data_IF_995489246360
#
_entry.id   IF_995489246360
#
_cell.length_a   1.000
_cell.length_b   1.000
_cell.length_c   1.000
_cell.angle_alpha   90.00
_cell.angle_beta   90.00
_cell.angle_gamma   90.00
#
_symmetry.space_group_name_H-M   'P 1'
#
loop_
_entity.id
_entity.type
_entity.pdbx_description
1 polymer ?
#
# COMPACT_ATOMS: atom_id res chain seq x y z
N UNK A 1 17.32 -27.44 12.21
CA UNK A 1 17.47 -25.95 11.93
C UNK A 1 16.22 -25.80 13.16
N UNK A 2 15.81 -24.73 14.36
CA UNK A 2 14.78 -24.42 14.51
C UNK A 2 13.86 -23.34 13.38
N UNK A 3 12.30 -23.52 13.56
CA UNK A 3 11.80 -23.26 12.55
C UNK A 3 11.89 -20.96 12.34
N UNK A 4 11.88 -20.71 11.55
CA UNK A 4 11.51 -18.80 11.61
C UNK A 4 9.81 -18.53 11.92
N UNK A 5 10.03 -17.78 13.06
CA UNK A 5 8.65 -17.23 13.50
C UNK A 5 8.26 -15.87 12.72
N UNK A 6 7.48 -16.43 11.60
CA UNK A 6 6.85 -15.24 10.45
C UNK A 6 5.38 -15.01 11.24
N UNK A 7 5.51 -13.44 11.25
CA UNK A 7 4.23 -12.83 11.47
C UNK A 7 3.68 -12.53 10.12
N UNK A 8 2.71 -12.31 9.82
CA UNK A 8 1.99 -12.49 8.68
C UNK A 8 1.03 -11.30 9.13
N UNK A 9 0.86 -10.23 8.57
CA UNK A 9 -0.09 -8.60 8.66
C UNK A 9 -0.91 -8.36 7.60
N UNK A 10 -2.32 -8.56 7.97
CA UNK A 10 -3.12 -8.05 6.83
C UNK A 10 -4.54 -7.20 7.53
N UNK A 11 -4.77 -7.14 6.70
CA UNK A 11 -6.63 -5.73 6.55
C UNK A 11 -5.71 -4.05 6.78
N UNK A 12 -5.77 -3.31 8.04
CA UNK A 12 -5.36 -2.37 7.80
C UNK A 12 -6.90 -1.18 7.75
N UNK A 13 -6.22 -0.35 8.23
CA UNK A 13 -7.28 1.20 8.15
C UNK A 13 -7.88 1.50 6.18
N UNK A 14 -7.43 1.06 5.24
CA UNK A 14 -7.06 1.63 4.27
C UNK A 14 -8.42 1.38 3.16
N UNK A 15 -8.93 1.68 2.07
CA UNK A 15 -9.94 1.04 1.59
C UNK A 15 -9.88 -0.28 1.00
N UNK A 16 -8.69 -0.36 1.06
CA UNK A 16 -8.54 -2.05 0.67
C UNK A 16 -7.45 -2.82 1.69
N UNK A 17 -8.76 -2.65 2.66
CA UNK A 17 -8.81 -3.80 4.07
C UNK A 17 -9.16 -5.11 3.29
N UNK A 18 -10.13 -5.22 3.08
CA UNK A 18 -10.84 -6.74 2.21
C UNK A 18 -9.84 -7.13 1.22
N UNK A 19 -9.15 -6.48 0.53
CA UNK A 19 -8.05 -7.35 -0.63
C UNK A 19 -7.10 -7.58 0.14
N UNK A 20 -6.04 -6.64 1.76
CA UNK A 20 -5.19 -6.93 1.82
C UNK A 20 -5.41 -8.41 2.94
N UNK A 21 -6.73 -8.86 3.45
CA UNK A 21 -7.24 -9.64 4.10
C UNK A 21 -6.72 -11.21 2.79
N UNK A 22 -7.56 -10.74 2.07
CA UNK A 22 -7.39 -11.95 1.14
C UNK A 22 -6.14 -12.50 0.52
N UNK A 23 -5.48 -11.76 0.77
CA UNK A 23 -4.22 -11.43 0.25
C UNK A 23 -2.90 -12.20 1.33
N UNK A 24 -3.31 -11.52 2.27
CA UNK A 24 -3.29 -12.18 3.59
C UNK A 24 -3.36 -13.92 3.95
N UNK A 25 -4.77 -14.41 3.55
CA UNK A 25 -4.54 -15.86 3.38
C UNK A 25 -4.11 -16.48 2.35
N UNK A 26 -3.54 -15.58 1.36
CA UNK A 26 -3.01 -16.60 0.10
C UNK A 26 -1.47 -16.58 0.85
N UNK A 27 -0.86 -15.51 1.85
CA UNK A 27 0.35 -15.67 1.92
C UNK A 27 0.64 -16.90 2.88
N UNK A 28 -0.48 -16.25 4.09
CA UNK A 28 -0.61 -18.37 5.14
C UNK A 28 -0.44 -19.45 4.61
N UNK A 29 -1.29 -19.46 3.56
CA UNK A 29 -1.26 -20.41 3.07
C UNK A 29 -0.14 -21.12 1.96
N UNK A 30 0.69 -20.43 0.99
CA UNK A 30 1.71 -20.66 0.63
C UNK A 30 2.70 -20.46 1.21
N UNK A 31 2.83 -20.75 2.64
CA UNK A 31 4.14 -20.15 3.34
C UNK A 31 4.69 -21.65 3.58
N UNK A 32 5.71 -21.92 3.52
CA UNK A 32 6.36 -23.90 4.00
C UNK A 32 6.25 -23.58 5.51
N UNK A 33 5.59 -24.16 6.25
CA UNK A 33 5.21 -25.26 7.48
C UNK A 33 6.63 -25.57 8.25
N UNK A 34 7.11 -26.28 7.27
CA UNK A 34 8.42 -27.22 7.43
C UNK A 34 9.51 -25.93 8.19
N UNK A 35 9.71 -25.09 6.74
CA UNK A 35 10.81 -24.16 7.55
C UNK A 35 9.91 -23.08 8.50
N UNK A 36 9.09 -22.49 8.74
CA UNK A 36 8.06 -21.22 9.10
C UNK A 36 7.29 -21.84 10.20
N UNK A 37 7.07 -20.73 11.03
CA UNK A 37 6.14 -21.08 12.20
C UNK A 37 5.35 -19.53 11.64
N UNK A 38 4.06 -19.49 10.66
CA UNK A 38 2.90 -18.27 11.13
C UNK A 38 2.42 -17.82 12.10
N UNK A 39 2.19 -16.38 12.73
CA UNK A 39 1.80 -15.86 13.12
C UNK A 39 0.87 -15.19 12.50
N UNK A 40 -0.46 -15.05 12.93
CA UNK A 40 -1.37 -14.19 11.93
C UNK A 40 -2.16 -13.22 12.53
N UNK A 41 -1.76 -12.06 12.38
CA UNK A 41 -2.29 -10.33 12.66
C UNK A 41 -2.53 -9.93 12.08
N UNK A 42 -4.06 -9.75 12.81
CA UNK A 42 -4.93 -8.83 11.63
C UNK A 42 -4.92 -7.10 12.17
N UNK A 43 -5.01 -5.93 11.71
CA UNK A 43 -4.97 -4.94 11.50
C UNK A 43 -6.53 -4.70 11.16
N UNK A 44 -7.74 -3.92 12.52
CA UNK A 44 -9.12 -3.68 11.83
C UNK A 44 -9.25 -2.42 10.94
N UNK A 45 -9.76 -1.90 10.37
CA UNK A 45 -10.62 -0.74 9.50
C UNK A 45 -10.41 0.57 10.59
N UNK A 46 -10.74 0.34 12.38
CA UNK A 46 -9.99 1.16 12.87
C UNK A 46 -8.57 1.34 13.31
N UNK A 47 -7.70 0.45 13.30
CA UNK A 47 -5.95 0.64 12.89
C UNK A 47 -6.03 -0.39 14.21
N UNK A 48 -6.77 -0.54 15.09
CA UNK A 48 -6.53 -1.62 16.04
C UNK A 48 -5.84 -3.10 15.84
N UNK A 49 -4.70 -3.14 16.35
CA UNK A 49 -3.87 -4.82 16.24
C UNK A 49 -4.97 -5.71 16.81
N UNK A 50 -4.85 -6.97 16.02
CA UNK A 50 -5.61 -7.92 16.94
C UNK A 50 -4.79 -9.69 16.32
N UNK A 51 -4.49 -10.40 17.20
CA UNK A 51 -4.01 -11.99 16.98
C UNK A 51 -5.14 -12.46 16.37
N UNK A 52 -5.01 -13.63 15.26
CA UNK A 52 -5.99 -14.22 14.75
C UNK A 52 -5.77 -15.47 14.70
N UNK A 53 -6.69 -16.63 15.02
CA UNK A 53 -6.27 -18.04 14.83
C UNK A 53 -5.56 -18.74 13.66
N UNK A 54 -4.98 -19.34 13.03
CA UNK A 54 -4.30 -19.69 11.71
C UNK A 54 -5.71 -20.29 10.62
N UNK A 55 -6.66 -21.13 11.16
CA UNK A 55 -7.98 -20.81 11.27
C UNK A 55 -8.81 -19.24 10.70
N UNK A 56 -8.66 -18.45 10.65
CA UNK A 56 -9.37 -16.98 10.62
C UNK A 56 -9.58 -16.95 9.10
N UNK A 57 -10.67 -16.56 8.62
CA UNK A 57 -11.61 -16.80 7.40
C UNK A 57 -11.29 -15.89 6.64
N UNK A 58 -10.03 -16.20 5.90
CA UNK A 58 -9.17 -15.24 4.88
C UNK A 58 -9.77 -15.16 3.36
N UNK A 59 -10.32 -15.98 3.52
CA UNK A 59 -10.91 -16.34 1.95
C UNK A 59 -12.31 -15.56 1.27
N UNK A 60 -12.35 -15.32 0.15
CA UNK A 60 -13.66 -15.07 -0.20
C UNK A 60 -15.02 -16.19 0.10
N UNK A 61 -15.60 -15.73 0.85
CA UNK A 61 -17.06 -16.61 1.07
C UNK A 61 -18.17 -16.15 0.31
N UNK A 62 -19.16 -16.99 -0.38
CA UNK A 62 -20.73 -16.44 -0.97
C UNK A 62 -20.84 -15.03 -2.04
N UNK A 63 -18.90 -14.21 -2.56
CA UNK A 63 -19.35 -13.22 -3.05
C UNK A 63 -18.97 -12.08 -1.88
N UNK A 64 -18.57 -12.38 -0.37
CA UNK A 64 -18.04 -11.48 0.93
C UNK A 64 -16.66 -11.23 0.66
N UNK A 65 -16.17 -10.08 0.67
CA UNK A 65 -14.70 -10.44 1.10
C UNK A 65 -14.63 -10.48 2.61
N UNK A 66 -13.73 -11.29 3.01
CA UNK A 66 -13.44 -11.37 4.69
C UNK A 66 -13.33 -9.84 4.99
N UNK A 67 -13.44 -9.32 6.57
CA UNK A 67 -12.91 -8.48 7.19
C UNK A 67 -12.51 -8.62 8.79
N UNK A 68 -11.42 -7.80 9.30
CA UNK A 68 -11.04 -8.20 10.37
C UNK A 68 -11.91 -7.69 11.63
N UNK A 69 -12.29 -7.92 12.54
CA UNK A 69 -12.79 -7.76 13.46
C UNK A 69 -12.13 -7.79 14.87
N UNK A 70 -12.35 -6.72 16.10
CA UNK A 70 -12.21 -6.77 17.05
C UNK A 70 -12.68 -7.89 17.84
N UNK A 71 -11.38 -8.73 18.13
CA UNK A 71 -11.52 -9.94 18.96
C UNK A 71 -11.12 -9.90 20.56
N UNK A 72 -11.02 -8.65 20.55
CA UNK A 72 -10.48 -8.45 22.57
C UNK A 72 -9.22 -8.78 22.55
N UNK A 73 -8.61 -9.16 21.47
CA UNK A 73 -7.05 -9.68 21.83
C UNK A 73 -6.42 -7.90 21.70
N UNK A 74 -5.00 -7.87 22.23
CA UNK A 74 -4.47 -6.95 22.30
C UNK A 74 -3.07 -7.29 21.51
N UNK A 75 -2.37 -6.67 20.98
CA UNK A 75 -1.08 -6.75 20.03
C UNK A 75 -0.47 -5.54 20.02
N UNK A 76 0.89 -5.41 20.35
CA UNK A 76 1.64 -4.35 20.21
C UNK A 76 2.74 -4.32 20.17
N UNK A 77 3.55 -3.68 18.97
CA UNK A 77 5.47 -3.89 18.94
C UNK A 77 6.04 -3.78 19.97
N UNK A 78 7.09 -4.52 19.93
CA UNK A 78 7.90 -5.00 20.87
C UNK A 78 9.37 -4.82 20.22
N UNK A 79 10.62 -4.38 21.05
CA UNK A 79 12.19 -5.02 20.80
C UNK A 79 12.07 -6.24 20.13
N UNK A 80 12.48 -6.26 18.87
CA UNK A 80 12.42 -7.87 17.87
C UNK A 80 11.56 -8.67 18.26
N UNK A 81 10.14 -8.28 18.63
CA UNK A 81 8.80 -9.03 18.46
C UNK A 81 7.57 -8.38 18.50
N UNK A 82 6.60 -9.14 19.19
CA UNK A 82 5.46 -8.40 19.41
C UNK A 82 4.89 -9.31 21.06
N UNK A 83 4.03 -8.35 21.38
CA UNK A 83 3.41 -8.45 22.79
C UNK A 83 2.14 -9.07 22.31
N UNK A 84 1.54 -10.01 23.10
CA UNK A 84 0.23 -10.79 22.54
C UNK A 84 -0.53 -10.87 23.75
N UNK A 85 -1.73 -10.31 24.22
CA UNK A 85 -2.26 -10.33 25.71
C UNK A 85 -1.21 -10.26 26.33
N UNK A 86 -0.34 -9.43 26.78
CA UNK A 86 0.75 -9.26 27.51
C UNK A 86 1.97 -10.44 27.66
N UNK A 87 2.02 -11.19 26.35
CA UNK A 87 3.40 -12.13 26.23
C UNK A 87 3.89 -11.89 25.28
N UNK A 88 5.68 -11.43 25.28
CA UNK A 88 6.09 -11.36 24.82
C UNK A 88 6.34 -12.87 23.28
N UNK A 89 6.51 -12.56 21.93
CA UNK A 89 6.89 -13.49 21.08
C UNK A 89 7.43 -12.70 20.24
N UNK A 90 8.72 -12.96 20.22
CA UNK A 90 10.36 -13.14 19.37
C UNK A 90 9.13 -13.40 17.83
N UNK A 91 9.64 -12.25 16.95
CA UNK A 91 9.81 -12.25 15.68
C UNK A 91 10.98 -12.06 14.70
N UNK A 92 11.27 -13.33 13.73
CA UNK A 92 12.29 -13.59 13.20
C UNK A 92 12.19 -12.56 11.65
N UNK A 93 10.98 -12.40 11.48
CA UNK A 93 10.44 -11.48 10.23
C UNK A 93 8.82 -11.31 10.13
N UNK A 94 8.54 -10.15 9.69
CA UNK A 94 7.35 -9.62 9.41
C UNK A 94 7.25 -9.97 8.03
N UNK A 95 5.92 -10.24 7.36
CA UNK A 95 5.26 -10.38 6.34
C UNK A 95 4.31 -9.44 5.75
N UNK A 96 4.54 -8.06 6.17
CA UNK A 96 3.36 -7.26 5.88
C UNK A 96 2.69 -7.27 4.49
N UNK A 97 1.24 -7.46 4.31
CA UNK A 97 0.47 -7.66 3.15
C UNK A 97 -0.57 -6.51 3.26
N UNK A 98 -0.20 -5.27 3.74
CA UNK A 98 -1.16 -4.33 3.85
C UNK A 98 -1.39 -3.30 2.81
N UNK A 99 -2.64 -3.16 2.06
CA UNK A 99 -2.15 -2.61 0.64
C UNK A 99 -3.12 -0.89 1.31
N UNK A 100 -2.18 0.31 0.05
CA UNK A 100 -2.71 1.82 0.46
C UNK A 100 -2.18 2.25 1.45
N UNK A 101 -2.85 3.25 1.91
CA UNK A 101 -2.24 3.94 3.30
C UNK A 101 -1.63 2.82 4.75
N UNK A 102 -0.76 3.59 4.92
CA UNK A 102 -0.37 3.00 6.05
C UNK A 102 0.39 1.80 5.48
N UNK A 103 0.36 0.71 4.93
CA UNK A 103 0.90 -0.40 4.37
C UNK A 103 2.06 -0.11 3.31
N UNK A 104 1.76 0.67 2.11
CA UNK A 104 2.53 0.96 1.18
C UNK A 104 3.80 2.40 1.12
N UNK A 105 3.22 3.39 1.98
CA UNK A 105 3.87 4.45 1.93
C UNK A 105 5.03 4.86 2.87
N UNK A 106 5.50 3.61 3.57
CA UNK A 106 6.56 3.80 4.42
C UNK A 106 5.78 4.11 6.32
N UNK A 107 4.72 4.06 6.69
CA UNK A 107 4.41 4.08 7.93
C UNK A 107 4.81 2.73 8.72
N UNK A 108 4.03 1.60 8.27
CA UNK A 108 4.01 0.30 9.10
C UNK A 108 6.10 -0.24 9.04
N UNK A 109 6.35 0.20 8.06
CA UNK A 109 8.15 0.07 7.84
C UNK A 109 8.69 1.22 8.61
N UNK A 110 8.41 1.93 8.87
CA UNK A 110 8.60 2.70 10.45
C UNK A 110 8.66 2.23 11.29
N UNK A 111 7.86 1.55 11.82
CA UNK A 111 7.12 1.13 12.67
C UNK A 111 8.14 -0.27 13.42
N UNK A 112 8.41 -1.46 12.26
CA UNK A 112 9.23 -1.98 11.92
C UNK A 112 10.46 -1.62 12.50
N UNK A 113 11.39 -0.60 11.73
CA UNK A 113 12.51 -0.51 11.82
C UNK A 113 12.53 -0.04 13.49
N UNK A 114 11.56 0.64 13.71
CA UNK A 114 11.82 1.21 15.06
C UNK A 114 12.13 0.58 16.69
N UNK A 115 10.91 -0.90 16.02
CA UNK A 115 10.96 -2.26 16.91
C UNK A 115 11.88 -3.24 16.31
N UNK A 116 13.01 -2.67 15.90
CA UNK A 116 14.05 -3.27 15.08
C UNK A 116 13.50 -4.84 14.82
N UNK A 117 12.27 -5.26 13.95
CA UNK A 117 12.13 -6.18 13.14
C UNK A 117 12.11 -6.38 11.74
N UNK A 118 13.38 -7.18 11.60
CA UNK A 118 12.92 -7.29 9.61
C UNK A 118 11.77 -8.28 9.31
N UNK A 119 11.50 -7.08 8.38
CA UNK A 119 10.45 -7.26 7.19
C UNK A 119 10.43 -7.49 5.85
N UNK A 120 9.85 -8.06 5.30
CA UNK A 120 9.49 -8.25 3.46
C UNK A 120 8.81 -7.28 2.97
N UNK A 121 9.65 -6.38 1.92
CA UNK A 121 9.71 -4.97 1.23
C UNK A 121 9.79 -4.18 0.91
N UNK A 122 10.15 -3.17 0.98
CA UNK A 122 10.93 -1.93 0.46
C UNK A 122 11.30 -1.40 1.73
N UNK A 123 11.64 -0.47 2.17
CA UNK A 123 12.25 0.34 2.99
C UNK A 123 11.33 1.68 3.21
N UNK A 124 11.22 1.77 4.23
CA UNK A 124 10.46 3.37 4.65
C UNK A 124 10.75 4.74 3.66
N UNK A 125 12.11 4.71 3.03
CA UNK A 125 12.35 6.23 1.77
C UNK A 125 11.56 5.52 0.31
N UNK A 126 11.95 4.20 0.18
CA UNK A 126 11.87 3.83 -1.02
C UNK A 126 10.08 3.39 -0.93
N UNK A 127 9.43 3.52 -0.10
CA UNK A 127 7.78 3.06 0.34
C UNK A 127 7.22 4.39 0.24
N UNK A 128 7.84 5.39 0.71
CA UNK A 128 7.26 7.05 1.02
C UNK A 128 6.73 7.61 -0.34
N UNK A 129 8.21 7.26 -1.16
CA UNK A 129 8.86 8.08 -2.40
C UNK A 129 7.88 7.40 -3.46
N UNK A 130 7.84 6.13 -3.71
CA UNK A 130 6.62 5.40 -4.22
C UNK A 130 5.36 5.68 -4.47
N UNK A 131 4.95 6.36 -2.94
CA UNK A 131 3.97 6.20 -2.93
C UNK A 131 3.06 7.72 -3.70
N UNK A 132 3.94 8.91 -3.46
CA UNK A 132 4.36 10.15 -4.28
C UNK A 132 4.16 9.91 -5.51
N UNK A 133 3.83 9.52 -6.74
CA UNK A 133 3.68 9.61 -8.12
C UNK A 133 4.23 10.46 -8.74
N UNK A 134 4.43 12.06 -8.49
CA UNK A 134 4.75 12.90 -8.71
C UNK A 134 6.22 12.71 -8.34
N UNK A 135 6.93 12.74 -7.30
CA UNK A 135 8.27 12.40 -6.51
C UNK A 135 8.89 11.19 -7.62
N UNK A 136 7.77 9.95 -7.53
CA UNK A 136 8.35 8.55 -7.78
C UNK A 136 8.83 9.02 -9.22
N UNK A 137 8.26 9.70 -10.02
CA UNK A 137 7.81 10.07 -11.84
C UNK A 137 9.63 11.09 -11.83
N UNK A 138 10.20 11.97 -11.10
CA UNK A 138 11.20 12.86 -11.18
C UNK A 138 12.55 11.70 -10.58
N UNK A 139 12.38 10.57 -9.60
CA UNK A 139 13.44 9.37 -9.37
C UNK A 139 13.62 8.62 -10.45
N UNK A 140 12.42 8.46 -11.19
CA UNK A 140 12.37 7.37 -12.51
C UNK A 140 12.83 8.18 -13.22
N UNK A 141 13.00 9.36 -13.89
CA UNK A 141 13.08 10.11 -14.97
C UNK A 141 15.01 10.43 -14.54
N UNK A 142 14.92 10.62 -13.41
CA UNK A 142 16.40 10.76 -13.13
C UNK A 142 17.46 9.35 -13.05
N UNK A 143 16.75 8.48 -12.91
CA UNK A 143 17.26 6.78 -13.06
C UNK A 143 17.61 6.22 -15.02
N UNK A 144 17.14 7.27 -15.39
CA UNK A 144 17.18 7.10 -17.04
C UNK A 144 16.18 6.34 -17.88
N UNK A 145 14.58 6.05 -16.92
CA UNK A 145 13.27 5.61 -17.54
C UNK A 145 12.72 6.65 -18.02
N UNK A 146 11.78 6.65 -18.76
CA UNK A 146 10.76 7.08 -19.48
C UNK A 146 9.66 7.44 -18.82
N UNK A 147 9.37 8.69 -18.55
CA UNK A 147 7.85 8.72 -17.83
C UNK A 147 7.32 9.42 -18.65
N UNK A 148 5.81 9.36 -18.39
CA UNK A 148 4.26 9.83 -19.19
C UNK A 148 4.39 11.58 -19.06
N UNK A 149 5.02 12.36 -20.40
CA UNK A 149 5.16 13.40 -19.93
C UNK A 149 3.74 14.13 -18.76
N UNK A 150 3.97 15.13 -18.46
CA UNK A 150 2.65 15.39 -16.89
C UNK A 150 3.43 16.65 -16.48
N UNK A 151 2.24 17.10 -15.54
CA UNK A 151 2.41 18.82 -14.58
C UNK A 151 1.87 18.12 -13.36
N UNK A 152 2.62 18.55 -12.66
CA UNK A 152 1.93 18.78 -10.90
C UNK A 152 1.50 20.36 -11.13
N UNK A 153 0.45 20.10 -10.13
CA UNK A 153 -0.36 21.02 -9.79
C UNK A 153 -0.87 20.77 -8.20
N UNK A 154 -0.63 21.83 -7.66
CA UNK A 154 -0.77 22.19 -5.82
C UNK A 154 -2.13 22.82 -5.67
N UNK A 155 -2.73 22.53 -4.54
CA UNK A 155 -3.77 22.90 -4.55
C UNK A 155 -4.14 24.57 -4.39
N UNK A 156 -3.44 25.18 -3.86
CA UNK A 156 -2.69 26.91 -4.04
C UNK A 156 -3.35 27.15 -5.31
N UNK A 157 -2.26 26.42 -6.05
CA UNK A 157 -1.59 26.96 -7.33
C UNK A 157 -3.28 27.14 -8.54
N UNK A 158 -3.38 28.03 -9.45
CA UNK A 158 -3.95 28.53 -10.07
C UNK A 158 -4.11 27.19 -11.01
N UNK A 159 -5.37 26.97 -11.57
CA UNK A 159 -5.13 25.80 -12.83
C UNK A 159 -5.13 25.85 -13.84
N UNK A 160 -4.15 24.97 -14.36
CA UNK A 160 -3.56 25.20 -15.80
C UNK A 160 -4.36 25.95 -16.71
N UNK A 161 -3.62 26.12 -18.13
CA UNK A 161 -4.15 26.91 -19.13
C UNK A 161 -5.02 25.25 -19.93
N UNK A 162 -6.08 25.09 -19.43
CA UNK A 162 -6.97 23.91 -20.09
C UNK A 162 -6.70 23.54 -21.75
N UNK A 163 -6.23 24.83 -22.60
CA UNK A 163 -5.91 24.48 -23.96
C UNK A 163 -4.29 24.20 -24.20
N UNK A 164 -3.30 24.28 -23.57
CA UNK A 164 -2.16 24.23 -23.40
C UNK A 164 -1.39 22.79 -23.55
N UNK A 165 -2.66 22.28 -22.81
CA UNK A 165 -2.75 20.26 -22.81
C UNK A 165 -2.92 19.45 -24.18
N UNK A 166 -2.36 18.43 -24.58
CA UNK A 166 -2.61 17.49 -25.20
C UNK A 166 -3.24 16.41 -25.27
N UNK A 167 -4.74 16.09 -25.18
CA UNK A 167 -5.75 15.64 -24.92
C UNK A 167 -5.79 14.23 -25.45
N UNK A 168 -6.07 12.92 -25.24
CA UNK A 168 -6.65 12.45 -23.14
C UNK A 168 -5.54 12.89 -22.49
N UNK A 169 -6.19 13.37 -21.26
CA UNK A 169 -4.96 13.46 -20.10
C UNK A 169 -5.29 12.57 -19.00
N UNK A 170 -4.87 12.02 -18.14
CA UNK A 170 -4.98 11.64 -16.58
C UNK A 170 -4.91 12.54 -15.83
N UNK A 171 -5.81 12.68 -15.23
CA UNK A 171 -5.78 13.35 -13.38
C UNK A 171 -6.07 12.78 -12.70
N UNK A 172 -5.05 12.81 -11.56
CA UNK A 172 -5.23 11.65 -10.39
C UNK A 172 -4.53 12.74 -9.21
N UNK A 173 -4.28 12.06 -7.80
CA UNK A 173 -3.86 12.55 -6.82
C UNK A 173 -2.67 12.17 -6.89
N UNK A 174 -1.75 12.97 -6.13
CA UNK A 174 -0.01 11.85 -6.43
C UNK A 174 0.06 11.03 -5.30
N UNK A 175 -0.81 11.12 -4.26
CA UNK A 175 -0.59 9.99 -3.25
C UNK A 175 -1.87 9.33 -3.21
N UNK A 176 -1.81 8.33 -3.03
CA UNK A 176 -3.33 7.18 -2.96
C UNK A 176 -2.92 6.16 -4.02
N UNK A 177 -4.02 5.32 -3.81
CA UNK A 177 -4.10 3.58 -4.93
C UNK A 177 -5.72 3.40 -5.26
N UNK A 178 -5.86 2.40 -5.74
CA UNK A 178 -7.11 2.07 -6.14
C UNK A 178 -8.15 3.26 -7.09
N UNK A 179 -7.21 4.03 -7.94
CA UNK A 179 -7.68 4.96 -8.41
C UNK A 179 -8.87 6.34 -8.32
N UNK A 180 -8.89 6.01 -7.10
CA UNK A 180 -10.04 7.33 -6.23
C UNK A 180 -9.28 8.17 -6.60
N UNK A 181 -10.03 9.58 -6.93
CA UNK A 181 -10.29 10.81 -7.44
C UNK A 181 -9.10 10.88 -9.18
N UNK A 182 -9.09 9.30 -9.63
CA UNK A 182 -8.60 9.30 -11.20
C UNK A 182 -9.65 9.63 -11.85
N UNK A 183 -9.59 10.73 -13.14
CA UNK A 183 -10.02 10.97 -14.26
C UNK A 183 -9.45 10.78 -15.91
N UNK A 184 -9.77 10.20 -16.52
CA UNK A 184 -9.42 10.18 -17.97
C UNK A 184 -10.15 11.29 -18.54
N UNK A 185 -9.64 12.52 -18.67
CA UNK A 185 -9.91 13.99 -18.80
C UNK A 185 -10.16 13.84 -20.77
N UNK A 186 -11.18 14.45 -21.23
CA UNK A 186 -10.78 13.57 -23.06
C UNK A 186 -10.91 15.23 -23.81
N UNK A 187 -11.19 16.21 -22.70
CA UNK A 187 -11.52 18.00 -23.59
C UNK A 187 -11.25 19.18 -22.27
N UNK A 188 -11.00 20.04 -22.85
CA UNK A 188 -10.57 21.00 -21.90
C UNK A 188 -12.17 21.42 -21.05
N UNK A 189 -13.09 21.00 -21.35
CA UNK A 189 -14.63 21.21 -20.43
C UNK A 189 -14.40 20.80 -19.60
N UNK A 190 -13.68 19.28 -19.15
CA UNK A 190 -14.11 18.44 -18.20
C UNK A 190 -12.90 19.03 -17.37
N UNK A 191 -11.63 19.79 -17.12
CA UNK A 191 -10.42 19.06 -16.76
C UNK A 191 -10.30 19.78 -15.26
N UNK A 192 -11.23 20.94 -15.12
CA UNK A 192 -11.37 21.79 -14.34
C UNK A 192 -12.19 20.80 -12.97
N UNK A 193 -13.44 20.11 -13.16
CA UNK A 193 -13.96 19.50 -12.73
C UNK A 193 -13.17 17.64 -11.99
N UNK A 194 -12.01 17.80 -12.88
CA UNK A 194 -11.47 16.40 -12.52
C UNK A 194 -10.56 17.01 -11.80
N UNK A 195 -9.91 18.25 -11.72
CA UNK A 195 -8.84 17.93 -11.00
C UNK A 195 -9.29 18.85 -9.30
N UNK A 196 -10.48 19.28 -9.21
CA UNK A 196 -11.04 19.74 -8.43
C UNK A 196 -11.95 18.55 -7.53
N UNK A 197 -12.23 17.43 -7.96
CA UNK A 197 -12.17 15.89 -7.32
C UNK A 197 -11.47 15.61 -6.82
N UNK A 198 -10.01 15.30 -7.83
CA UNK A 198 -8.89 14.82 -6.99
C UNK A 198 -8.06 15.34 -5.91
N UNK A 199 -8.27 16.91 -5.79
CA UNK A 199 -7.81 17.86 -4.43
C UNK A 199 -8.64 17.14 -3.47
N UNK A 200 -9.84 16.18 -3.42
CA UNK A 200 -10.65 16.10 -2.26
C UNK A 200 -10.35 15.04 -1.37
N UNK A 201 -8.71 14.29 -2.12
CA UNK A 201 -8.02 13.18 -1.68
C UNK A 201 -6.29 13.47 -1.70
N UNK A 202 -6.13 14.87 -2.30
CA UNK A 202 -4.63 15.08 -1.70
C UNK A 202 -4.44 16.43 -2.17
N UNK A 203 -3.59 17.26 -2.04
CA UNK A 203 -3.25 18.55 -1.58
C UNK A 203 -2.73 18.60 -2.82
N UNK A 204 -2.01 17.52 -3.49
CA UNK A 204 -0.90 17.72 -5.22
C UNK A 204 -1.92 16.54 -6.08
N UNK A 205 -2.28 16.99 -7.54
CA UNK A 205 -2.59 16.61 -8.04
C UNK A 205 -1.64 16.56 -9.77
N UNK A 206 -1.77 15.14 -10.16
CA UNK A 206 -0.99 15.16 -11.35
C UNK A 206 -1.60 14.82 -12.81
N UNK A 207 -1.57 15.99 -13.29
CA UNK A 207 -1.79 16.07 -14.87
C UNK A 207 -1.05 15.04 -16.17
N UNK A 208 -1.47 13.93 -16.68
CA UNK A 208 -0.26 13.30 -17.56
C UNK A 208 -1.08 12.80 -18.54
N UNK A 209 -0.23 13.14 -20.08
CA UNK A 209 -0.66 12.32 -21.36
C UNK A 209 -0.88 11.26 -20.99
N UNK A 210 -2.10 10.45 -21.59
CA UNK A 210 -2.65 9.22 -21.76
C UNK A 210 -1.82 8.66 -22.45
N UNK A 211 -0.99 7.47 -22.51
CA UNK A 211 -0.22 7.05 -23.05
C UNK A 211 -1.25 5.33 -23.75
N UNK A 212 -1.18 5.53 -25.36
CA UNK A 212 -1.70 4.14 -25.85
C UNK A 212 -0.79 3.35 -26.07
N UNK A 213 -1.62 2.09 -24.99
CA UNK A 213 -0.09 1.17 -25.11
C UNK A 213 -0.69 -0.29 -25.09
N UNK A 214 0.21 -1.28 -24.30
CA UNK A 214 0.01 -2.55 -23.56
C UNK A 214 -0.08 -2.09 -22.15
N UNK A 215 -0.84 -2.28 -20.97
CA UNK A 215 -0.31 -2.09 -19.93
C UNK A 215 0.13 -3.20 -19.43
N UNK A 216 1.92 -3.46 -18.72
CA UNK A 216 2.62 -4.63 -18.19
C UNK A 216 2.69 -4.50 -16.76
N UNK A 217 2.41 -5.27 -16.01
CA UNK A 217 3.32 -5.16 -14.60
C UNK A 217 4.75 -6.09 -14.59
N UNK A 218 5.78 -5.61 -14.26
CA UNK A 218 6.82 -6.06 -13.62
C UNK A 218 7.15 -6.47 -12.20
N UNK A 219 6.58 -7.47 -11.64
CA UNK A 219 7.29 -7.67 -10.26
C UNK A 219 9.00 -7.63 -9.94
N UNK A 220 9.28 -7.07 -8.71
CA UNK A 220 10.86 -7.34 -8.51
C UNK A 220 11.60 -7.67 -7.45
N UNK A 221 11.76 -9.09 -7.17
CA UNK A 221 12.30 -9.20 -6.08
C UNK A 221 14.14 -9.34 -5.68
N UNK A 222 14.07 -8.66 -4.30
CA UNK A 222 15.28 -8.58 -4.35
C UNK A 222 16.10 -10.02 -3.57
N UNK A 223 17.07 -10.05 -3.65
CA UNK A 223 17.63 -11.43 -2.66
C UNK A 223 19.14 -11.46 -3.26
N UNK A 224 19.90 -11.64 -2.01
CA UNK A 224 21.31 -11.74 -1.21
C UNK A 224 21.96 -10.33 -1.51
N UNK A 225 21.23 -9.37 -1.45
CA UNK A 225 21.54 -8.07 -2.12
C UNK A 225 22.25 -7.88 -3.27
#
# INVERSE_FOLDING_TARGET
MSKLTVAIICGGPSSEHEVSCVSGGGVLKGLDKKSFTPILIGITKAGKWVALGENYPLAIKDKVMPTIEDNGTRVELAQGGLVIDGSFVKIDCIFSILHGEFGEDGKIQQLLEDAHIPYVGSGVKASADAMDKALAKELFAAAGLTVAPGIVVHKSDPHPDANSLSYPVFVKPSSGGSSRGTHKVKSAETLSAAINDAFLYDSKVLIETAINGQEIECAVLERDG
#
